data_IF_021940614791
#
_entry.id   IF_021940614791
#
_cell.length_a   1.000
_cell.length_b   1.000
_cell.length_c   1.000
_cell.angle_alpha   90.00
_cell.angle_beta   90.00
_cell.angle_gamma   90.00
#
_symmetry.space_group_name_H-M   'P 1'
#
loop_
_entity.id
_entity.type
_entity.pdbx_description
1 polymer ?
#
# COMPACT_ATOMS: atom_id res chain seq x y z
N UNK A 1 4.52 30.87 -34.53
CA UNK A 1 4.40 29.51 -33.82
C UNK A 1 5.18 29.60 -32.53
N UNK A 2 4.30 30.23 -31.38
CA UNK A 2 4.70 30.58 -30.06
C UNK A 2 3.89 29.70 -28.96
N UNK A 3 2.82 29.17 -29.72
CA UNK A 3 1.80 28.35 -28.71
C UNK A 3 1.96 27.11 -28.35
N UNK A 4 2.99 26.34 -29.22
CA UNK A 4 3.69 25.30 -29.60
C UNK A 4 4.63 24.58 -27.83
N UNK A 5 5.20 26.04 -27.48
CA UNK A 5 6.05 25.59 -26.18
C UNK A 5 5.26 24.81 -24.84
N UNK A 6 3.81 25.71 -25.12
CA UNK A 6 3.12 25.49 -23.51
C UNK A 6 2.72 23.88 -23.71
N UNK A 7 2.97 23.27 -24.72
CA UNK A 7 2.29 22.02 -24.64
C UNK A 7 3.41 20.78 -23.99
N UNK A 8 4.45 21.00 -24.18
CA UNK A 8 5.84 20.42 -23.90
C UNK A 8 5.69 20.55 -22.11
N UNK A 9 5.46 21.19 -21.65
CA UNK A 9 5.10 21.15 -20.08
C UNK A 9 3.89 20.63 -19.97
N UNK A 10 2.64 20.81 -20.34
CA UNK A 10 1.40 20.48 -20.52
C UNK A 10 1.77 18.70 -20.45
N UNK A 11 2.50 18.14 -21.39
CA UNK A 11 2.54 16.87 -22.09
C UNK A 11 3.40 16.09 -20.46
N UNK A 12 4.68 16.98 -20.14
CA UNK A 12 5.49 16.61 -19.14
C UNK A 12 4.59 16.08 -17.92
N UNK A 13 3.92 17.60 -17.44
CA UNK A 13 3.29 17.32 -16.00
C UNK A 13 1.75 16.09 -16.20
N UNK A 14 1.50 15.73 -17.57
CA UNK A 14 0.63 14.61 -17.84
C UNK A 14 1.13 13.12 -17.58
N UNK A 15 2.40 13.37 -18.54
CA UNK A 15 3.33 11.52 -17.71
C UNK A 15 3.49 11.43 -16.83
N UNK A 16 4.34 12.76 -15.73
CA UNK A 16 4.22 12.19 -14.42
C UNK A 16 3.06 12.18 -13.44
N UNK A 17 1.78 12.53 -13.78
CA UNK A 17 0.77 12.33 -13.07
C UNK A 17 0.37 11.24 -13.57
N UNK A 18 0.39 10.36 -15.02
CA UNK A 18 -0.03 9.15 -15.18
C UNK A 18 1.01 8.04 -14.89
N UNK A 19 2.08 8.21 -13.95
CA UNK A 19 3.24 7.50 -14.07
C UNK A 19 2.88 7.59 -12.34
N UNK A 20 2.74 8.97 -11.59
CA UNK A 20 1.94 8.62 -10.33
C UNK A 20 0.93 8.03 -10.25
N UNK A 21 -0.05 7.97 -11.17
CA UNK A 21 -1.54 7.02 -10.76
C UNK A 21 -1.00 6.05 -10.64
N UNK A 22 -0.06 5.58 -11.75
CA UNK A 22 0.03 4.07 -11.85
C UNK A 22 0.82 3.08 -11.28
N UNK A 23 1.78 4.09 -10.19
CA UNK A 23 2.80 4.03 -9.15
C UNK A 23 1.85 3.87 -7.86
N UNK A 24 0.61 4.60 -7.29
CA UNK A 24 -0.18 4.11 -6.25
C UNK A 24 -1.39 2.87 -6.79
N UNK A 25 -1.78 2.74 -7.83
CA UNK A 25 -2.65 1.79 -8.28
C UNK A 25 -1.79 0.48 -8.12
N UNK A 26 -0.32 0.33 -8.54
CA UNK A 26 0.13 -0.78 -8.41
C UNK A 26 0.42 -1.70 -6.85
N UNK A 27 0.51 -0.10 -6.25
CA UNK A 27 0.35 -0.60 -5.15
C UNK A 27 -1.00 -0.74 -3.74
N UNK A 28 -1.62 -0.43 -4.61
CA UNK A 28 -3.70 -1.09 -3.79
C UNK A 28 -3.44 -2.48 -4.64
N UNK A 29 -2.80 -2.51 -6.01
CA UNK A 29 -3.29 -3.92 -6.47
C UNK A 29 -2.55 -4.89 -5.47
N UNK A 30 -1.43 -4.67 -5.84
CA UNK A 30 -0.21 -5.23 -4.57
C UNK A 30 -0.73 -6.27 -3.46
N UNK A 31 -1.43 -4.64 -2.41
CA UNK A 31 -2.08 -5.25 -1.53
C UNK A 31 -3.09 -5.55 -1.75
N UNK A 32 -4.35 -5.92 -2.49
CA UNK A 32 -5.22 -6.22 -2.85
C UNK A 32 -5.21 -8.07 -2.70
N UNK A 33 -3.90 -8.74 -3.49
CA UNK A 33 -3.41 -9.58 -3.85
C UNK A 33 -3.18 -10.29 -2.13
N UNK A 34 -2.13 -9.96 -1.57
CA UNK A 34 -1.77 -9.94 -0.68
C UNK A 34 -2.64 -10.28 0.84
N UNK A 35 -3.84 -9.63 0.57
CA UNK A 35 -5.06 -9.19 1.63
C UNK A 35 -5.83 -10.44 1.54
N UNK A 36 -5.97 -10.84 0.20
CA UNK A 36 -6.63 -11.92 -0.30
C UNK A 36 -6.40 -13.29 0.91
N UNK A 37 -5.31 -13.16 1.44
CA UNK A 37 -4.83 -14.80 2.12
C UNK A 37 -5.58 -14.59 3.88
N UNK A 38 -6.10 -13.41 3.91
CA UNK A 38 -6.67 -13.28 5.46
C UNK A 38 -8.00 -12.80 5.34
N UNK A 39 -8.73 -13.28 6.43
CA UNK A 39 -9.73 -13.02 6.77
C UNK A 39 -10.53 -11.78 6.80
N UNK A 40 -9.39 -11.49 7.58
CA UNK A 40 -9.90 -9.65 7.97
C UNK A 40 -8.23 -9.03 7.25
N UNK A 41 -8.61 -7.90 6.37
CA UNK A 41 -7.33 -6.75 6.10
C UNK A 41 -7.78 -5.51 6.02
N UNK A 42 -6.68 -4.98 6.82
CA UNK A 42 -6.84 -3.31 6.83
C UNK A 42 -5.57 -2.56 5.74
N UNK A 43 -5.82 -1.95 4.84
CA UNK A 43 -4.77 -0.82 4.41
C UNK A 43 -4.56 0.23 5.00
N UNK A 44 -3.61 0.96 5.56
CA UNK A 44 -3.08 2.27 5.71
C UNK A 44 -2.24 2.51 4.53
N UNK A 45 -1.99 4.22 4.36
CA UNK A 45 -0.71 4.41 3.36
C UNK A 45 0.67 4.27 4.24
N UNK A 46 1.03 4.18 5.28
CA UNK A 46 1.97 3.54 6.27
C UNK A 46 2.29 2.52 6.37
N UNK A 47 1.07 1.54 6.65
CA UNK A 47 1.34 0.22 6.64
C UNK A 47 -0.05 -0.99 5.82
N UNK A 48 0.56 -2.23 6.29
CA UNK A 48 -0.56 -2.96 6.06
C UNK A 48 -0.78 -4.28 7.12
N UNK A 49 -2.16 -4.57 7.30
CA UNK A 49 -2.54 -5.50 8.59
C UNK A 49 -3.31 -6.79 8.04
N UNK A 50 -2.84 -7.84 8.25
CA UNK A 50 -3.77 -8.42 7.72
C UNK A 50 -3.90 -9.81 9.15
N UNK A 51 -5.35 -10.63 9.13
CA UNK A 51 -4.88 -11.25 10.37
C UNK A 51 -5.75 -12.21 9.84
N UNK A 52 -5.82 -13.52 10.35
CA UNK A 52 -5.80 -15.23 10.32
C UNK A 52 -6.08 -15.94 11.60
N UNK A 53 -6.84 -16.06 11.60
CA UNK A 53 -7.32 -16.91 12.89
C UNK A 53 -6.65 -15.79 14.30
N UNK A 54 -6.35 -16.51 14.80
CA UNK A 54 -5.54 -15.61 15.83
C UNK A 54 -4.25 -14.91 15.44
N UNK A 55 -3.80 -15.27 14.52
CA UNK A 55 -2.14 -14.76 14.12
C UNK A 55 -2.67 -13.36 13.26
N UNK A 56 -1.67 -12.23 14.19
CA UNK A 56 -2.08 -10.72 13.19
C UNK A 56 -0.34 -10.42 12.69
N UNK A 57 -0.64 -10.39 10.92
CA UNK A 57 0.55 -9.35 10.11
C UNK A 57 0.23 -8.34 9.87
N UNK A 58 1.11 -7.45 9.93
CA UNK A 58 1.27 -6.47 9.48
C UNK A 58 2.78 -6.28 9.08
N UNK A 59 2.89 -5.36 8.05
CA UNK A 59 4.64 -4.33 7.43
C UNK A 59 4.36 -3.08 6.62
N UNK A 60 4.84 -2.69 5.69
CA UNK A 60 4.91 -1.56 4.95
C UNK A 60 4.89 -1.94 3.57
N UNK A 61 3.38 -1.65 3.18
CA UNK A 61 3.17 -1.63 1.24
C UNK A 61 4.17 -1.03 0.45
N UNK A 62 4.13 -1.73 -0.54
CA UNK A 62 4.71 -1.07 -1.65
C UNK A 62 4.25 -2.33 -2.93
N UNK A 63 4.75 -1.77 -4.46
CA UNK A 63 4.55 -1.52 -5.49
C UNK A 63 4.62 -3.31 -5.63
N UNK A 64 5.29 -4.23 -5.24
CA UNK A 64 5.87 -4.84 -5.23
C UNK A 64 5.55 -6.40 -4.35
N UNK A 65 4.12 -5.78 -2.87
CA UNK A 65 4.00 -6.24 -2.10
C UNK A 65 4.34 -5.56 -0.90
N UNK A 66 3.61 -6.25 0.41
CA UNK A 66 4.02 -5.67 1.41
C UNK A 66 5.59 -5.94 1.84
N UNK A 67 5.85 -5.34 2.63
CA UNK A 67 7.67 -5.96 2.86
C UNK A 67 7.70 -5.80 4.48
N UNK A 68 8.61 -5.62 5.37
CA UNK A 68 8.98 -5.93 6.25
C UNK A 68 7.68 -6.83 7.26
N UNK A 69 7.54 -7.70 7.07
CA UNK A 69 6.22 -8.27 7.85
C UNK A 69 6.88 -9.12 8.90
N UNK A 70 6.16 -8.96 9.44
CA UNK A 70 5.69 -9.48 10.96
C UNK A 70 4.75 -9.76 11.36
N UNK A 71 4.80 -10.82 12.56
CA UNK A 71 3.57 -11.71 12.78
C UNK A 71 3.71 -11.88 14.44
N UNK A 72 2.50 -12.02 14.96
CA UNK A 72 2.75 -12.20 16.01
C UNK A 72 0.76 -13.11 16.48
N UNK A 73 0.91 -13.90 17.32
CA UNK A 73 -0.31 -14.32 17.59
C UNK A 73 -1.12 -13.74 18.54
N UNK A 74 -2.62 -12.91 18.23
CA UNK A 74 -3.19 -12.80 19.79
C UNK A 74 -3.01 -13.29 21.13
N UNK A 75 -2.95 -14.82 20.93
CA UNK A 75 -3.24 -15.38 22.54
C UNK A 75 -1.76 -15.05 22.98
N UNK A 76 -0.77 -14.66 22.34
CA UNK A 76 0.55 -14.16 23.27
C UNK A 76 0.49 -13.14 23.97
N UNK A 77 -0.58 -12.18 23.75
CA UNK A 77 -0.60 -10.96 24.17
C UNK A 77 -0.82 -10.66 25.59
N UNK A 78 -0.10 -10.65 26.57
CA UNK A 78 0.00 -10.20 27.73
C UNK A 78 -0.89 -9.04 28.19
N UNK A 79 -0.73 -7.54 27.52
CA UNK A 79 -1.55 -6.97 28.15
C UNK A 79 -1.39 -5.87 26.40
N UNK A 80 -2.25 -4.66 27.04
CA UNK A 80 -2.52 -3.72 26.08
C UNK A 80 -2.10 -2.35 26.52
N UNK A 81 -1.70 -1.57 25.75
CA UNK A 81 -1.65 -0.11 26.54
C UNK A 81 -2.27 0.75 25.50
N UNK A 82 -2.80 1.30 25.58
CA UNK A 82 -3.02 2.53 24.30
C UNK A 82 -3.11 3.60 24.68
N UNK A 83 -2.09 4.25 23.99
CA UNK A 83 -1.36 5.53 24.33
C UNK A 83 -2.66 6.97 24.54
#
# INVERSE_FOLDING_TARGET
MERGLLWLPLLFAFFWLAWSGWNEYQKIEAYRNWAGEFERAKYDIYSVLGQKSTDLTWGKPTRKGPIDLQTFSLKDVQSIRLL
#
